data_IF_393720136339
#
_entry.id   IF_393720136339
#
_cell.length_a   1.000
_cell.length_b   1.000
_cell.length_c   1.000
_cell.angle_alpha   90.00
_cell.angle_beta   90.00
_cell.angle_gamma   90.00
#
_symmetry.space_group_name_H-M   'P 1'
#
loop_
_entity.id
_entity.type
_entity.pdbx_description
1 polymer ?
#
# COMPACT_ATOMS: atom_id res chain seq x y z
N UNK A 1 -6.36 -17.65 -16.29
CA UNK A 1 -7.00 -17.54 -14.82
C UNK A 1 -6.75 -16.34 -14.48
N UNK A 2 -7.59 -15.73 -13.78
CA UNK A 2 -7.62 -14.12 -13.20
C UNK A 2 -6.12 -14.19 -12.44
N UNK A 3 -5.37 -13.63 -12.71
CA UNK A 3 -3.86 -13.54 -12.35
C UNK A 3 -3.98 -12.78 -10.65
N UNK A 4 -4.76 -13.53 -8.99
CA UNK A 4 -4.57 -12.82 -8.05
C UNK A 4 -3.31 -12.18 -7.95
N UNK A 5 -3.19 -10.98 -8.17
CA UNK A 5 -1.69 -10.63 -7.50
C UNK A 5 -2.06 -9.87 -5.97
N UNK A 6 -1.05 -10.27 -5.39
CA UNK A 6 -1.16 -10.23 -3.82
C UNK A 6 -0.54 -8.37 -3.63
N UNK A 7 -1.69 -7.77 -2.80
CA UNK A 7 -0.99 -6.24 -2.05
C UNK A 7 -0.58 -6.82 -0.82
N UNK A 8 0.58 -5.95 -0.79
CA UNK A 8 1.82 -6.19 0.14
C UNK A 8 1.70 -4.60 0.75
N UNK A 9 1.63 -4.44 2.32
CA UNK A 9 1.61 -3.47 3.00
C UNK A 9 2.69 -3.56 4.26
N UNK A 10 3.80 -2.21 3.64
CA UNK A 10 4.65 -2.23 4.56
C UNK A 10 4.18 -1.03 5.53
N UNK A 11 5.09 -0.90 6.87
CA UNK A 11 5.14 0.54 7.66
C UNK A 11 6.12 0.91 7.28
N UNK A 12 6.14 2.21 6.78
CA UNK A 12 6.73 3.23 6.29
C UNK A 12 7.66 4.32 7.59
N UNK A 13 8.79 4.51 7.59
CA UNK A 13 9.09 6.01 8.25
C UNK A 13 8.86 7.06 8.11
N UNK A 14 8.42 7.95 8.93
CA UNK A 14 7.90 9.03 8.63
C UNK A 14 8.53 9.79 7.42
N UNK A 15 8.21 11.16 6.49
CA UNK A 15 8.94 12.17 5.95
C UNK A 15 9.89 12.99 6.64
N UNK A 16 11.08 12.04 7.05
CA UNK A 16 12.25 13.09 7.86
C UNK A 16 13.30 13.06 6.84
N UNK A 17 12.47 14.00 5.65
CA UNK A 17 13.73 15.13 4.86
C UNK A 17 15.11 14.28 4.00
N UNK A 18 15.00 12.96 4.30
CA UNK A 18 15.85 11.83 3.81
C UNK A 18 15.40 10.85 3.41
N UNK A 19 14.11 10.69 2.70
CA UNK A 19 13.68 9.42 1.71
C UNK A 19 14.59 9.14 0.60
N UNK A 20 15.57 8.58 0.19
CA UNK A 20 15.92 8.18 -0.81
C UNK A 20 15.64 6.57 -0.97
N UNK A 21 15.37 6.59 -2.30
CA UNK A 21 15.23 5.07 -2.56
C UNK A 21 16.58 4.17 -3.46
N UNK A 22 17.70 5.20 -3.50
CA UNK A 22 18.76 5.16 -4.41
C UNK A 22 20.56 5.44 -3.40
N UNK A 23 19.96 6.55 -2.27
CA UNK A 23 21.53 7.14 -2.09
C UNK A 23 21.29 7.43 -0.64
N UNK A 24 20.41 6.97 0.24
CA UNK A 24 19.94 7.44 1.40
C UNK A 24 20.67 6.21 2.51
N UNK A 25 20.86 6.55 4.12
CA UNK A 25 21.05 5.74 5.19
C UNK A 25 20.25 4.30 4.94
N UNK A 26 20.66 3.05 5.44
CA UNK A 26 19.87 1.74 5.05
C UNK A 26 18.27 2.36 6.29
N UNK A 27 17.11 2.21 5.42
CA UNK A 27 15.94 2.08 5.96
C UNK A 27 15.39 0.88 6.14
N UNK A 28 14.24 0.63 7.63
CA UNK A 28 14.34 -0.93 7.63
C UNK A 28 12.37 -0.47 7.38
N UNK A 29 12.43 -1.88 6.47
CA UNK A 29 10.81 -1.49 6.32
C UNK A 29 10.06 -2.99 7.07
N UNK A 30 8.79 -2.45 7.83
CA UNK A 30 8.46 -3.81 8.63
C UNK A 30 7.03 -4.42 7.82
N UNK A 31 7.44 -5.34 7.17
CA UNK A 31 6.46 -6.03 6.47
C UNK A 31 5.34 -6.12 7.59
N UNK A 32 4.28 -5.61 7.03
CA UNK A 32 3.12 -5.96 8.38
C UNK A 32 2.25 -6.97 7.24
N UNK A 33 1.84 -8.33 8.31
CA UNK A 33 0.67 -9.16 7.64
C UNK A 33 -0.24 -9.11 6.96
N UNK A 34 -0.80 -7.77 6.31
CA UNK A 34 -2.10 -6.98 5.97
C UNK A 34 -2.14 -7.62 4.36
N UNK A 35 -2.96 -8.97 3.93
CA UNK A 35 -2.56 -9.33 2.94
C UNK A 35 -4.22 -9.30 2.42
N UNK A 36 -4.09 -8.51 0.76
CA UNK A 36 -5.24 -8.54 0.18
C UNK A 36 -5.26 -9.48 -1.17
N UNK A 37 -6.20 -9.78 -1.93
CA UNK A 37 -5.98 -9.91 -3.19
C UNK A 37 -6.59 -9.02 -3.78
N UNK A 38 -5.76 -8.82 -5.06
CA UNK A 38 -6.08 -7.40 -5.82
C UNK A 38 -7.04 -8.11 -6.94
N UNK A 39 -8.51 -8.27 -6.44
CA UNK A 39 -9.50 -8.67 -7.41
C UNK A 39 -10.08 -7.76 -7.62
N UNK A 40 -10.86 -7.58 -9.44
CA UNK A 40 -12.06 -6.33 -9.21
C UNK A 40 -13.18 -6.86 -8.72
N UNK A 41 -13.55 -6.06 -7.98
CA UNK A 41 -14.50 -5.47 -7.27
C UNK A 41 -16.05 -6.12 -7.79
N UNK A 42 -16.04 -5.35 -9.31
CA UNK A 42 -17.22 -4.97 -9.88
C UNK A 42 -17.31 -5.42 -11.98
N UNK A 43 -16.28 -5.66 -12.33
CA UNK A 43 -16.07 -5.95 -13.76
C UNK A 43 -14.56 -6.61 -13.83
N UNK A 44 -14.51 -7.89 -14.40
CA UNK A 44 -13.11 -8.12 -14.53
C UNK A 44 -12.53 -7.18 -15.98
N UNK A 45 -13.21 -6.57 -16.60
CA UNK A 45 -12.63 -5.26 -17.16
C UNK A 45 -12.15 -4.51 -16.86
N UNK A 46 -12.53 -4.02 -15.69
CA UNK A 46 -12.03 -2.85 -15.03
C UNK A 46 -10.61 -2.86 -14.69
N UNK A 47 -9.76 -4.03 -14.47
CA UNK A 47 -8.65 -4.27 -14.09
C UNK A 47 -8.51 -4.29 -12.49
N UNK A 48 -7.53 -4.88 -12.12
CA UNK A 48 -7.31 -4.61 -10.68
C UNK A 48 -7.68 -3.58 -9.78
N UNK A 49 -7.92 -3.44 -8.71
CA UNK A 49 -8.50 -2.50 -7.55
C UNK A 49 -7.02 -1.66 -7.48
N UNK A 50 -5.97 -2.16 -7.44
CA UNK A 50 -4.75 -1.15 -7.39
C UNK A 50 -4.57 0.00 -8.67
N UNK A 51 -5.37 -0.75 -9.84
CA UNK A 51 -5.06 0.38 -11.10
C UNK A 51 -5.93 1.81 -10.53
N UNK A 52 -7.11 1.61 -9.94
CA UNK A 52 -7.86 3.04 -10.51
C UNK A 52 -7.87 3.11 -8.84
N UNK A 53 -8.74 4.99 -8.85
CA UNK A 53 -8.58 5.44 -7.23
C UNK A 53 -10.11 4.75 -6.64
N UNK A 54 -11.01 4.60 -6.88
CA UNK A 54 -11.81 3.97 -6.46
C UNK A 54 -11.84 2.32 -5.00
N UNK A 55 -10.81 1.85 -6.18
CA UNK A 55 -10.16 0.12 -5.57
C UNK A 55 -9.40 0.55 -4.77
N UNK A 56 -8.05 1.69 -4.82
CA UNK A 56 -7.20 2.31 -3.84
C UNK A 56 -7.87 2.21 -2.50
N UNK A 57 -8.91 3.15 -2.39
CA UNK A 57 -9.90 3.82 -1.50
C UNK A 57 -9.95 2.35 -0.35
N UNK A 58 -10.80 1.28 -1.36
CA UNK A 58 -11.25 0.46 -0.90
C UNK A 58 -9.98 -0.72 0.09
N UNK A 59 -8.92 -0.73 -0.55
CA UNK A 59 -7.70 -1.09 -0.12
C UNK A 59 -7.06 -0.47 1.12
N UNK A 60 -7.44 1.02 1.33
CA UNK A 60 -7.17 1.83 2.43
C UNK A 60 -8.12 1.58 4.18
N UNK A 61 -9.29 1.33 3.06
CA UNK A 61 -10.48 1.35 4.18
C UNK A 61 -9.77 -0.12 5.12
N UNK A 62 -9.84 -1.31 4.31
CA UNK A 62 -9.31 -2.43 4.52
C UNK A 62 -8.35 -2.41 5.71
N UNK A 63 -7.21 -1.51 4.79
CA UNK A 63 -6.03 -1.25 5.84
C UNK A 63 -6.24 -0.43 7.57
N UNK A 64 -7.10 -0.18 7.56
CA UNK A 64 -7.78 0.86 8.58
C UNK A 64 -8.55 0.25 9.40
N UNK A 65 -8.92 -0.95 8.82
CA UNK A 65 -10.03 -1.82 9.74
C UNK A 65 -8.96 -2.64 10.66
N UNK A 66 -7.47 -2.66 9.88
CA UNK A 66 -6.75 -3.64 10.90
C UNK A 66 -6.62 -3.60 11.98
N UNK A 67 -6.73 -4.57 13.00
CA UNK A 67 -6.61 -4.33 14.49
C UNK A 67 -5.12 -3.27 14.97
N UNK A 68 -4.15 -3.30 14.31
CA UNK A 68 -3.19 -3.20 14.95
C UNK A 68 -2.68 -1.85 13.71
N UNK A 69 -3.76 -1.31 13.25
CA UNK A 69 -3.48 0.15 12.21
C UNK A 69 -3.46 0.91 13.51
N UNK A 70 -2.12 1.87 13.09
CA UNK A 70 -1.90 3.04 13.80
C UNK A 70 -1.94 4.35 12.95
N UNK A 71 -2.69 5.50 13.28
CA UNK A 71 -3.13 6.50 12.60
C UNK A 71 -1.76 7.20 12.19
N UNK A 72 -1.00 6.97 13.67
CA UNK A 72 0.53 8.53 13.79
C UNK A 72 1.63 7.75 12.88
N UNK A 73 1.48 6.32 12.02
CA UNK A 73 2.44 5.96 11.36
C UNK A 73 2.28 6.40 9.82
N UNK A 74 2.78 5.92 8.79
CA UNK A 74 2.69 5.83 7.20
C UNK A 74 2.89 4.31 6.68
N UNK A 75 2.28 4.52 5.88
CA UNK A 75 2.53 2.73 5.43
C UNK A 75 2.72 2.83 3.67
N UNK A 76 3.20 1.98 3.28
CA UNK A 76 3.50 1.63 1.42
C UNK A 76 2.62 1.19 1.32
N UNK A 77 1.75 1.09 0.29
CA UNK A 77 1.13 -0.36 -0.20
C UNK A 77 1.75 -0.67 -1.66
N UNK A 78 2.47 -1.91 -1.94
CA UNK A 78 2.45 -2.47 -2.83
C UNK A 78 2.12 -3.09 -3.63
N UNK A 79 2.03 -3.26 -5.15
CA UNK A 79 1.29 -4.28 -6.09
C UNK A 79 2.64 -4.11 -7.48
N UNK A 80 3.02 -5.31 -7.92
CA UNK A 80 3.68 -5.30 -9.04
C UNK A 80 3.79 -4.19 -9.90
N UNK A 81 2.75 -3.29 -10.02
CA UNK A 81 2.81 -2.39 -11.47
C UNK A 81 2.11 -0.99 -10.53
N UNK A 82 1.83 -0.90 -9.25
CA UNK A 82 0.84 0.24 -8.65
C UNK A 82 1.47 0.33 -6.97
N UNK A 83 1.63 1.51 -6.56
CA UNK A 83 2.13 1.60 -5.51
C UNK A 83 1.13 2.92 -4.96
N UNK A 84 0.75 2.91 -3.78
CA UNK A 84 0.05 4.08 -3.00
C UNK A 84 0.62 4.42 -1.40
N UNK A 85 0.57 5.59 -0.72
CA UNK A 85 1.04 5.61 0.27
C UNK A 85 -0.32 6.35 1.56
N UNK A 86 0.18 5.74 2.66
CA UNK A 86 -1.13 5.65 3.89
C UNK A 86 -0.51 7.12 4.84
N UNK A 87 -1.03 8.03 5.12
CA UNK A 87 -0.49 9.39 5.84
C UNK A 87 0.98 9.50 5.77
N UNK A 88 1.52 9.35 4.39
CA UNK A 88 2.52 9.69 4.00
C UNK A 88 2.74 10.65 3.35
N UNK A 89 3.20 12.08 3.35
CA UNK A 89 3.69 13.46 2.76
C UNK A 89 5.00 13.56 2.52
N UNK A 90 5.36 13.40 0.99
CA UNK A 90 6.35 14.04 0.60
C UNK A 90 6.85 15.08 1.03
N UNK A 91 7.81 16.15 1.21
CA UNK A 91 8.28 17.25 1.20
C UNK A 91 7.75 18.49 -0.13
#
# INVERSE_FOLDING_TARGET
GINKMLIRVLEIPPSTGNFHFSDGEEQIFIEVDWFKDDTSPLDPTSGPMMAYEGGRKQIEEFIKAKKYFNPSKSYLVLHQEHSFTINYSAP
#
